data_IF_271617973699
#
_entry.id   IF_271617973699
#
_cell.length_a   1.000
_cell.length_b   1.000
_cell.length_c   1.000
_cell.angle_alpha   90.00
_cell.angle_beta   90.00
_cell.angle_gamma   90.00
#
_symmetry.space_group_name_H-M   'P 1'
#
loop_
_entity.id
_entity.type
_entity.pdbx_description
1 polymer ?
#
# COMPACT_ATOMS: atom_id res chain seq x y z
N UNK A 1 20.31 -5.07 4.33
CA UNK A 1 18.68 -5.86 3.75
C UNK A 1 18.26 -5.90 5.45
N UNK A 2 18.10 -6.48 6.38
CA UNK A 2 16.94 -6.61 7.92
C UNK A 2 16.84 -5.23 7.91
N UNK A 3 18.02 -4.04 8.09
CA UNK A 3 17.27 -2.65 8.57
C UNK A 3 16.46 -2.04 8.26
N UNK A 4 16.75 -2.19 6.33
CA UNK A 4 15.58 -1.15 5.16
C UNK A 4 14.37 -2.11 5.59
N UNK A 5 14.69 -3.83 5.68
CA UNK A 5 12.83 -4.08 6.05
C UNK A 5 11.80 -3.42 6.95
N UNK A 6 13.12 -3.41 8.34
CA UNK A 6 12.51 -3.05 9.49
C UNK A 6 12.01 -1.42 10.10
N UNK A 7 12.94 -0.76 8.98
CA UNK A 7 12.20 0.81 8.91
C UNK A 7 11.43 1.06 7.80
N UNK A 8 11.16 0.37 6.51
CA UNK A 8 10.40 0.31 5.69
C UNK A 8 8.67 0.08 5.94
N UNK A 9 8.61 -1.35 6.98
CA UNK A 9 7.71 -2.21 7.57
C UNK A 9 6.96 -0.99 8.49
N UNK A 10 7.85 -0.50 9.45
CA UNK A 10 7.78 0.23 10.64
C UNK A 10 6.81 1.83 9.85
N UNK A 11 7.70 2.28 9.01
CA UNK A 11 6.79 3.60 8.37
C UNK A 11 5.85 3.10 7.99
N UNK A 12 5.38 1.98 6.90
CA UNK A 12 4.12 1.51 6.62
C UNK A 12 3.05 1.64 8.00
N UNK A 13 3.37 0.66 8.84
CA UNK A 13 2.52 0.26 9.75
C UNK A 13 2.09 1.80 10.31
N UNK A 14 3.67 2.72 10.89
CA UNK A 14 2.92 3.81 11.47
C UNK A 14 2.41 4.98 10.85
N UNK A 15 2.65 5.19 9.40
CA UNK A 15 1.29 5.62 8.07
C UNK A 15 0.27 5.35 8.04
N UNK A 16 0.16 4.36 7.96
CA UNK A 16 -1.02 3.57 7.97
C UNK A 16 -1.99 3.57 8.77
N UNK A 17 -1.05 3.17 10.16
CA UNK A 17 -2.02 3.74 11.90
C UNK A 17 -2.92 5.18 11.72
N UNK A 18 -1.53 6.31 11.26
CA UNK A 18 -1.69 7.42 11.72
C UNK A 18 -2.81 7.85 10.65
N UNK A 19 -3.29 7.35 8.89
CA UNK A 19 -4.31 7.77 8.43
C UNK A 19 -5.37 7.47 8.87
N UNK A 20 -5.46 5.87 8.86
CA UNK A 20 -6.64 5.86 9.89
C UNK A 20 -7.24 5.97 10.76
N UNK A 21 -6.29 6.51 11.66
CA UNK A 21 -7.15 7.08 12.84
C UNK A 21 -7.31 8.62 12.41
N UNK A 22 -6.63 9.33 11.59
CA UNK A 22 -6.89 10.76 11.48
C UNK A 22 -8.14 10.37 10.48
N UNK A 23 -9.09 9.48 9.64
CA UNK A 23 -10.23 9.43 9.65
C UNK A 23 -11.13 8.43 10.21
N UNK A 24 -11.45 8.28 11.72
CA UNK A 24 -12.04 7.46 12.56
C UNK A 24 -12.00 8.45 13.21
N UNK A 25 -13.66 8.21 13.82
CA UNK A 25 -14.76 9.59 14.94
C UNK A 25 -14.23 8.87 16.00
N UNK A 26 -13.55 9.78 17.30
CA UNK A 26 -12.83 9.51 17.98
C UNK A 26 -13.94 9.90 19.22
N UNK A 27 -13.84 8.71 20.20
CA UNK A 27 -13.01 7.59 20.42
C UNK A 27 -13.01 6.37 19.32
N UNK A 28 -12.11 5.97 18.66
CA UNK A 28 -12.28 5.23 17.76
C UNK A 28 -13.13 3.60 17.75
N UNK A 29 -14.27 3.52 17.23
CA UNK A 29 -15.08 2.51 17.27
C UNK A 29 -14.03 0.85 17.56
N UNK A 30 -14.98 0.49 18.61
CA UNK A 30 -14.80 -0.77 18.69
C UNK A 30 -14.43 -1.95 17.56
N UNK A 31 -15.12 -1.29 16.34
CA UNK A 31 -14.60 -2.02 15.03
C UNK A 31 -13.42 -2.24 14.69
N UNK A 32 -12.21 -0.91 15.29
CA UNK A 32 -11.14 -0.39 14.72
C UNK A 32 -9.89 -1.30 14.40
N UNK A 33 -10.20 -2.33 15.63
CA UNK A 33 -8.80 -3.55 15.55
C UNK A 33 -8.95 -4.11 14.16
N UNK A 34 -9.90 -4.33 13.55
CA UNK A 34 -10.09 -5.04 12.12
C UNK A 34 -9.48 -4.20 11.10
N UNK A 35 -9.13 -3.02 11.00
CA UNK A 35 -8.20 -2.31 10.58
C UNK A 35 -7.13 -2.40 10.92
N UNK A 36 -5.99 -2.69 12.08
CA UNK A 36 -5.02 -2.79 12.94
C UNK A 36 -4.97 -4.54 12.22
N UNK A 37 -5.73 -5.11 11.89
CA UNK A 37 -5.21 -6.46 12.03
C UNK A 37 -5.36 -6.69 10.13
N UNK A 38 -5.98 -5.91 9.57
CA UNK A 38 -5.15 -5.81 8.18
C UNK A 38 -4.42 -4.87 7.58
N UNK A 39 -3.95 -3.89 8.46
CA UNK A 39 -2.49 -3.21 8.29
C UNK A 39 -1.22 -4.40 8.60
N UNK A 40 -1.46 -4.88 9.65
CA UNK A 40 -0.76 -6.06 10.25
C UNK A 40 -0.31 -7.01 9.13
N UNK A 41 -1.67 -7.49 8.32
CA UNK A 41 -1.45 -8.23 7.33
C UNK A 41 -0.53 -7.67 6.14
N UNK A 42 -0.95 -6.82 5.83
CA UNK A 42 -0.39 -6.50 4.37
C UNK A 42 0.54 -5.87 4.71
N UNK A 43 1.49 -5.11 6.13
CA UNK A 43 2.64 -5.00 5.99
C UNK A 43 3.84 -6.44 6.25
N UNK A 44 2.75 -7.87 7.10
CA UNK A 44 3.75 -8.98 6.74
C UNK A 44 3.76 -9.04 5.31
N UNK A 45 2.79 -8.65 4.35
CA UNK A 45 2.96 -9.33 2.81
C UNK A 45 3.94 -8.48 2.19
N UNK A 46 3.85 -6.70 2.41
CA UNK A 46 5.04 -6.19 1.97
C UNK A 46 6.14 -6.18 2.64
N UNK A 47 6.42 -6.98 3.81
CA UNK A 47 7.99 -7.31 4.50
C UNK A 47 8.23 -8.94 3.34
N UNK A 48 7.69 -9.73 3.12
CA UNK A 48 8.22 -10.68 2.53
C UNK A 48 8.46 -10.41 0.56
N UNK A 49 7.26 -9.41 0.35
CA UNK A 49 7.66 -8.42 -1.01
C UNK A 49 9.22 -7.36 -0.87
N UNK A 50 9.36 -7.37 -0.04
CA UNK A 50 10.38 -6.50 -0.15
C UNK A 50 11.99 -7.26 -0.67
N UNK A 51 12.04 -8.24 -0.27
CA UNK A 51 13.25 -9.57 -0.12
C UNK A 51 13.35 -9.09 -2.04
N UNK A 52 12.24 -9.79 -2.26
CA UNK A 52 12.15 -9.87 -3.61
C UNK A 52 12.47 -8.55 -4.72
N UNK A 53 11.48 -7.86 -4.22
CA UNK A 53 12.14 -5.94 -4.95
C UNK A 53 13.20 -5.84 -4.37
N UNK A 54 14.32 -6.04 -3.39
CA UNK A 54 15.55 -5.62 -3.31
C UNK A 54 16.29 -6.44 -4.49
N UNK A 55 15.92 -7.68 -4.27
CA UNK A 55 17.48 -8.06 -4.95
C UNK A 55 16.74 -8.07 -6.84
N UNK A 56 16.05 -7.08 -7.25
CA UNK A 56 15.19 -7.16 -8.57
C UNK A 56 15.18 -5.58 -8.44
N UNK A 57 15.41 -4.62 -7.99
CA UNK A 57 15.37 -3.19 -7.99
C UNK A 57 16.01 -2.87 -9.50
N UNK A 58 17.12 -3.10 -9.88
CA UNK A 58 17.33 -2.45 -11.01
C UNK A 58 17.44 -3.05 -11.90
N UNK A 59 16.66 -4.14 -12.28
CA UNK A 59 15.30 -4.21 -13.06
C UNK A 59 14.15 -3.25 -13.63
N UNK A 60 14.21 -3.41 -15.13
CA UNK A 60 13.06 -2.41 -15.21
C UNK A 60 11.56 -3.05 -15.10
N UNK A 61 11.81 -4.66 -14.81
CA UNK A 61 10.64 -5.13 -14.50
C UNK A 61 9.95 -5.36 -13.07
N UNK A 62 11.52 -4.56 -12.56
CA UNK A 62 10.54 -4.56 -10.91
C UNK A 62 9.76 -3.46 -10.62
N UNK A 63 10.12 -2.38 -11.64
CA UNK A 63 8.77 -0.95 -11.34
C UNK A 63 7.63 -1.21 -11.64
N UNK A 64 7.77 -1.77 -12.93
CA UNK A 64 6.52 -2.45 -13.73
C UNK A 64 5.15 -3.66 -12.57
N UNK A 65 6.13 -4.74 -12.16
CA UNK A 65 5.55 -5.07 -10.85
C UNK A 65 5.28 -4.18 -9.90
N UNK A 66 5.95 -3.38 -9.25
CA UNK A 66 5.82 -2.66 -8.23
C UNK A 66 4.39 -2.37 -8.43
N UNK A 67 4.46 -1.00 -9.40
CA UNK A 67 3.37 -0.06 -9.70
C UNK A 67 2.36 -1.18 -10.22
N UNK A 68 2.41 -2.12 -11.11
CA UNK A 68 0.95 -3.13 -11.20
C UNK A 68 0.39 -3.64 -9.75
N UNK A 69 0.98 -3.94 -9.32
CA UNK A 69 0.80 -4.69 -7.56
C UNK A 69 -0.15 -4.12 -7.18
N UNK A 70 0.44 -2.61 -7.12
CA UNK A 70 -0.14 -1.10 -6.10
C UNK A 70 -1.57 -1.00 -6.74
N UNK A 71 -1.61 -0.90 -8.10
CA UNK A 71 -2.86 -0.69 -9.32
C UNK A 71 -3.83 -1.76 -8.59
N UNK A 72 -3.19 -2.86 -8.68
CA UNK A 72 -4.42 -4.11 -8.72
C UNK A 72 -5.11 -4.24 -7.67
N UNK A 73 -3.87 -4.03 -6.46
CA UNK A 73 -4.25 -3.80 -5.19
C UNK A 73 -5.34 -2.69 -4.65
N UNK A 74 -5.46 -1.53 -5.29
CA UNK A 74 -6.22 -0.30 -5.24
C UNK A 74 -7.31 -0.32 -5.78
N UNK A 75 -7.29 -1.45 -7.05
CA UNK A 75 -8.12 -1.68 -7.78
C UNK A 75 -9.37 -2.56 -7.41
N UNK A 76 -9.09 -3.61 -6.24
CA UNK A 76 -9.42 -4.83 -5.46
C UNK A 76 -10.45 -4.12 -4.23
N UNK A 77 -9.37 -3.62 -3.76
CA UNK A 77 -9.85 -2.81 -2.77
C UNK A 77 -10.96 -1.65 -3.21
N UNK A 78 -11.34 -0.84 -4.31
CA UNK A 78 -12.40 -0.01 -4.59
C UNK A 78 -13.41 -1.20 -4.85
N UNK A 79 -13.09 -2.73 -5.80
CA UNK A 79 -14.09 -3.35 -6.14
C UNK A 79 -14.34 -3.69 -5.37
N UNK A 80 -14.50 -4.07 -4.20
CA UNK A 80 -14.74 -4.95 -2.85
C UNK A 80 -15.34 -3.29 -2.05
N UNK A 81 -15.16 -2.59 -2.12
CA UNK A 81 -15.83 -1.46 -1.42
C UNK A 81 -17.37 -1.24 -2.35
N UNK A 82 -17.22 -1.21 -3.64
CA UNK A 82 -18.82 -1.30 -4.60
C UNK A 82 -19.90 -2.53 -4.46
N UNK A 83 -18.68 -3.50 -4.31
CA UNK A 83 -19.55 -4.93 -4.13
C UNK A 83 -20.27 -4.66 -2.46
N UNK A 84 -19.80 -4.17 -1.30
CA UNK A 84 -20.08 -4.06 -0.34
C UNK A 84 -21.47 -2.73 -0.74
N UNK A 85 -21.15 -1.57 -0.99
CA UNK A 85 -21.82 -0.98 -0.75
C UNK A 85 -23.78 -0.95 -1.52
N UNK A 86 -23.43 -1.80 -2.74
CA UNK A 86 -24.33 -2.38 -3.77
C UNK A 86 -25.17 -1.52 -4.40
N UNK A 87 -24.64 -0.45 -4.77
CA UNK A 87 -24.68 0.76 -5.63
C UNK A 87 -23.35 1.56 -6.69
N UNK A 88 -23.99 1.00 -8.09
CA UNK A 88 -22.97 1.89 -9.09
C UNK A 88 -23.71 3.16 -9.10
N UNK A 89 -22.98 4.09 -8.66
CA UNK A 89 -22.99 5.32 -8.77
C UNK A 89 -22.01 5.88 -10.02
N UNK A 90 -22.13 6.51 -10.83
CA UNK A 90 -21.50 7.81 -11.71
C UNK A 90 -20.20 7.84 -11.11
N UNK A 91 -20.22 8.50 -9.94
CA UNK A 91 -19.42 9.14 -8.86
C UNK A 91 -18.10 7.97 -8.63
N UNK A 92 -18.50 7.25 -8.37
CA UNK A 92 -18.09 5.76 -8.14
C UNK A 92 -16.99 5.40 -9.10
N UNK A 93 -17.31 5.29 -10.24
CA UNK A 93 -16.33 4.80 -11.45
C UNK A 93 -15.33 6.67 -11.10
N UNK A 94 -15.27 7.69 -10.78
CA UNK A 94 -14.71 8.20 -10.84
C UNK A 94 -13.64 8.18 -9.70
N UNK A 95 -14.19 7.99 -8.71
CA UNK A 95 -13.36 7.32 -7.39
C UNK A 95 -12.38 6.32 -7.11
N UNK A 96 -12.98 5.25 -8.33
CA UNK A 96 -12.01 4.09 -9.00
C UNK A 96 -10.68 4.95 -9.74
N UNK A 97 -10.80 5.57 -10.68
CA UNK A 97 -9.90 6.12 -11.63
C UNK A 97 -8.70 6.82 -10.11
N UNK A 98 -9.49 7.57 -9.21
CA UNK A 98 -8.52 8.03 -8.21
C UNK A 98 -8.10 7.09 -7.49
N UNK A 99 -8.49 6.02 -7.12
CA UNK A 99 -7.74 5.33 -6.12
C UNK A 99 -6.62 4.50 -6.70
N UNK A 100 -7.19 3.88 -7.77
CA UNK A 100 -6.13 3.43 -8.85
C UNK A 100 -4.67 4.27 -9.25
N UNK A 101 -5.01 5.61 -9.65
CA UNK A 101 -3.88 6.33 -9.60
C UNK A 101 -3.34 6.44 -8.76
N UNK A 102 -3.89 6.75 -7.36
CA UNK A 102 -3.49 7.23 -5.99
C UNK A 102 -2.09 5.68 -5.93
N UNK A 103 -2.59 4.83 -6.06
CA UNK A 103 -1.93 3.25 -5.32
C UNK A 103 -1.19 3.45 -6.59
N UNK A 104 -0.86 3.40 -7.89
CA UNK A 104 0.50 3.42 -8.32
C UNK A 104 1.07 4.60 -8.79
N UNK A 105 0.84 5.53 -7.97
CA UNK A 105 1.47 6.27 -7.27
C UNK A 105 2.45 6.47 -6.23
N UNK A 106 1.45 5.49 -5.66
CA UNK A 106 2.31 4.92 -4.22
C UNK A 106 3.67 4.38 -4.68
N UNK A 107 2.93 2.95 -5.19
CA UNK A 107 3.89 2.10 -5.68
C UNK A 107 4.71 2.61 -6.60
N UNK A 108 5.01 3.47 -7.42
CA UNK A 108 5.95 4.41 -8.08
C UNK A 108 6.74 5.36 -6.96
N UNK A 109 6.35 5.74 -6.41
CA UNK A 109 7.49 6.26 -4.85
C UNK A 109 7.84 5.09 -4.25
N UNK A 110 7.35 4.23 -3.65
CA UNK A 110 7.72 2.99 -2.82
C UNK A 110 8.89 2.41 -3.66
N UNK A 111 8.62 1.75 -4.66
CA UNK A 111 9.65 1.60 -6.11
C UNK A 111 11.02 2.43 -6.11
N UNK A 112 10.56 4.32 -6.19
CA UNK A 112 12.05 4.96 -6.24
C UNK A 112 12.38 4.87 -5.08
N UNK A 113 12.02 5.26 -3.98
CA UNK A 113 12.46 5.33 -2.33
C UNK A 113 13.27 4.04 -2.22
N UNK A 114 13.26 2.94 -2.26
CA UNK A 114 14.02 1.40 -2.23
C UNK A 114 15.08 1.36 -3.07
N UNK A 115 14.94 1.85 -4.70
CA UNK A 115 16.19 2.29 -5.43
C UNK A 115 16.94 3.08 -4.59
N UNK A 116 16.80 4.17 -4.53
CA UNK A 116 17.55 5.39 -3.62
C UNK A 116 18.42 4.72 -2.66
N UNK A 117 17.64 4.08 -2.12
CA UNK A 117 18.24 3.58 -0.42
C UNK A 117 19.14 2.19 -0.87
N UNK A 118 18.96 1.13 -1.95
CA UNK A 118 19.70 0.95 -2.17
C UNK A 118 21.06 0.94 -3.18
N UNK A 119 20.77 2.47 -3.84
CA UNK A 119 22.22 2.91 -4.48
C UNK A 119 22.98 3.43 -3.15
N UNK A 120 22.24 4.37 -2.34
CA UNK A 120 22.94 5.08 -1.20
C UNK A 120 23.83 4.42 -0.16
N UNK A 121 22.81 3.13 0.01
CA UNK A 121 22.91 2.71 1.19
C UNK A 121 23.84 1.11 0.96
N UNK A 122 24.83 1.35 0.85
CA UNK A 122 25.63 0.00 0.53
C UNK A 122 24.89 -1.78 1.68
#
# INVERSE_FOLDING_TARGET
MKKIKISETAVFIIGSLGIALLGADFPPPLGFWKIIAVISLVALIQWYYLDWLLERINSKKSLLMTVGIYALLGGMSTATMIAASGQLKKETVIWLGLIILGTAAYGLLFWLVNWLIRHFVK
#
